data_IF_440534239561
#
_entry.id   IF_440534239561
#
_cell.length_a   1.000
_cell.length_b   1.000
_cell.length_c   1.000
_cell.angle_alpha   90.00
_cell.angle_beta   90.00
_cell.angle_gamma   90.00
#
_symmetry.space_group_name_H-M   'P 1'
#
loop_
_entity.id
_entity.type
_entity.pdbx_description
1 polymer ?
#
# COMPACT_ATOMS: atom_id res chain seq x y z
N UNK A 1 0.45 25.66 6.51
CA UNK A 1 -0.07 25.29 8.21
C UNK A 1 1.25 24.25 8.44
N UNK A 2 1.90 24.86 9.82
CA UNK A 2 2.74 23.69 9.98
C UNK A 2 2.65 22.44 11.22
N UNK A 3 3.28 21.67 11.19
CA UNK A 3 3.51 20.60 12.16
C UNK A 3 2.72 20.71 13.38
N UNK A 4 3.16 21.99 14.21
CA UNK A 4 2.89 21.68 15.52
C UNK A 4 1.25 22.43 15.87
N UNK A 5 0.66 23.05 14.50
CA UNK A 5 -0.41 23.35 14.35
C UNK A 5 -1.53 22.19 14.64
N UNK A 6 -1.33 21.24 14.21
CA UNK A 6 -1.54 19.74 14.16
C UNK A 6 -1.72 18.95 14.62
N UNK A 7 -0.33 18.98 15.34
CA UNK A 7 -0.30 18.10 16.50
C UNK A 7 -1.21 18.68 17.91
N UNK A 8 -1.41 19.94 17.95
CA UNK A 8 -2.16 21.20 18.61
C UNK A 8 -3.78 20.48 18.68
N UNK A 9 -3.79 20.47 17.33
CA UNK A 9 -5.63 20.30 17.39
C UNK A 9 -5.56 18.66 17.48
N UNK A 10 -5.07 17.69 17.26
CA UNK A 10 -5.05 16.86 17.72
C UNK A 10 -4.75 16.42 18.83
N UNK A 11 -4.01 16.79 19.70
CA UNK A 11 -3.89 16.69 21.03
C UNK A 11 -5.53 17.27 21.92
N UNK A 12 -6.13 18.26 21.07
CA UNK A 12 -7.50 19.36 21.46
C UNK A 12 -8.54 18.18 21.16
N UNK A 13 -8.47 17.75 20.22
CA UNK A 13 -9.71 16.43 19.99
C UNK A 13 -9.58 15.22 20.50
N UNK A 14 -8.00 14.92 20.67
CA UNK A 14 -8.12 14.13 21.88
C UNK A 14 -8.74 13.79 23.32
N UNK A 15 -7.96 15.31 24.10
CA UNK A 15 -8.48 15.65 25.48
C UNK A 15 -9.92 15.84 25.84
N UNK A 16 -10.65 16.48 24.67
CA UNK A 16 -11.90 17.15 24.75
C UNK A 16 -12.66 16.50 23.92
N UNK A 17 -12.57 15.70 23.50
CA UNK A 17 -13.74 14.74 22.32
C UNK A 17 -13.12 13.36 21.81
N UNK A 18 -12.65 12.57 22.70
CA UNK A 18 -11.98 11.28 22.49
C UNK A 18 -13.20 10.66 21.54
N UNK A 19 -14.65 10.71 21.74
CA UNK A 19 -15.39 9.70 20.84
C UNK A 19 -15.24 10.66 19.76
N UNK A 20 -15.33 11.99 19.13
CA UNK A 20 -15.38 13.03 18.11
C UNK A 20 -14.12 12.93 17.58
N UNK A 21 -12.77 12.25 17.62
CA UNK A 21 -11.50 12.76 17.46
C UNK A 21 -11.13 12.84 15.80
N UNK A 22 -12.08 13.26 14.89
CA UNK A 22 -12.47 12.93 13.91
C UNK A 22 -11.31 13.32 12.67
N UNK A 23 -10.51 13.81 12.64
CA UNK A 23 -9.06 14.83 12.54
C UNK A 23 -7.97 13.61 13.05
N UNK A 24 -7.63 13.22 14.08
CA UNK A 24 -7.35 12.23 14.70
C UNK A 24 -7.54 10.74 13.81
N UNK A 25 -8.67 10.43 13.72
CA UNK A 25 -9.32 9.37 13.36
C UNK A 25 -8.78 9.43 11.72
N UNK A 26 -8.66 10.55 11.18
CA UNK A 26 -8.31 10.68 9.34
C UNK A 26 -6.90 10.76 9.15
N UNK A 27 -6.37 11.34 10.10
CA UNK A 27 -5.03 11.30 10.38
C UNK A 27 -4.34 9.62 10.40
N UNK A 28 -4.93 9.10 10.71
CA UNK A 28 -4.74 7.64 11.53
C UNK A 28 -4.48 6.57 10.03
N UNK A 29 -6.48 6.85 9.64
CA UNK A 29 -6.55 6.28 8.24
C UNK A 29 -5.23 6.81 6.83
N UNK A 30 -5.01 8.07 6.47
CA UNK A 30 -4.04 8.52 5.88
C UNK A 30 -2.65 7.78 6.25
N UNK A 31 -2.44 7.60 7.33
CA UNK A 31 -1.25 6.91 8.01
C UNK A 31 -0.47 5.44 7.30
N UNK A 32 -1.85 4.61 7.90
CA UNK A 32 -2.14 3.28 6.95
C UNK A 32 -2.18 3.29 5.21
N UNK A 33 -2.59 4.42 4.87
CA UNK A 33 -2.57 4.33 3.08
C UNK A 33 -1.28 4.93 2.87
N UNK A 34 -0.52 5.73 3.78
CA UNK A 34 0.59 6.57 3.22
C UNK A 34 2.03 6.11 3.49
N UNK A 35 2.55 5.23 3.64
CA UNK A 35 3.72 4.65 4.20
C UNK A 35 5.10 5.34 3.55
N UNK A 36 4.57 5.35 2.70
CA UNK A 36 5.70 5.51 1.35
C UNK A 36 5.80 6.38 0.44
N UNK A 37 6.95 6.92 -0.59
CA UNK A 37 6.58 8.03 -1.46
C UNK A 37 5.96 7.46 -2.94
N UNK A 38 5.61 5.99 -3.23
CA UNK A 38 5.11 5.23 -3.75
C UNK A 38 3.47 5.47 -3.85
N UNK A 39 3.07 4.98 -2.41
CA UNK A 39 1.86 5.22 -1.99
C UNK A 39 1.26 6.59 -2.42
N UNK A 40 2.37 7.51 -2.27
CA UNK A 40 1.73 9.45 -2.60
C UNK A 40 1.71 9.25 -3.34
N UNK A 41 2.13 9.22 -4.56
CA UNK A 41 2.53 8.97 -6.13
C UNK A 41 1.22 8.31 -6.80
N UNK A 42 0.73 7.10 -6.35
CA UNK A 42 -0.70 6.39 -6.95
C UNK A 42 -1.68 7.07 -6.65
N UNK A 43 -1.70 7.70 -4.78
CA UNK A 43 -3.21 8.45 -4.48
C UNK A 43 -2.86 10.10 -5.38
N UNK A 44 -1.52 10.79 -5.29
CA UNK A 44 -1.74 12.12 -6.05
C UNK A 44 -2.05 11.70 -7.68
N UNK A 45 -1.99 10.63 -8.09
CA UNK A 45 -2.03 10.08 -9.81
C UNK A 45 -3.55 9.58 -9.92
N UNK A 46 -4.10 8.97 -9.09
CA UNK A 46 -6.02 9.06 -8.94
C UNK A 46 -6.54 10.39 -8.15
N UNK A 47 -5.51 11.59 -7.95
CA UNK A 47 -6.17 13.19 -7.67
C UNK A 47 -7.16 12.71 -6.06
N UNK A 48 -6.60 11.87 -5.58
CA UNK A 48 -7.22 11.29 -4.28
C UNK A 48 -6.15 12.82 -3.45
N UNK A 49 -5.07 12.94 -3.61
CA UNK A 49 -4.54 13.89 -2.75
C UNK A 49 -4.08 15.07 -3.41
N UNK A 50 -3.35 16.32 -3.31
CA UNK A 50 -2.86 17.12 -3.87
C UNK A 50 -1.63 17.46 -3.46
N UNK A 51 -0.08 17.30 -3.96
CA UNK A 51 0.59 17.39 -3.79
C UNK A 51 1.46 18.81 -3.53
N UNK A 52 1.36 19.73 -2.50
CA UNK A 52 1.95 21.01 -2.56
C UNK A 52 3.28 21.01 -1.64
N UNK A 53 4.01 20.11 -1.42
CA UNK A 53 4.95 19.77 -0.70
C UNK A 53 6.55 19.64 -1.85
N UNK A 54 5.83 19.05 -3.38
CA UNK A 54 6.26 19.16 -4.35
C UNK A 54 7.43 17.69 -4.22
N UNK A 55 7.66 16.80 -3.04
CA UNK A 55 8.37 15.25 -3.16
C UNK A 55 7.31 14.41 -2.43
N UNK A 56 6.84 13.65 -3.04
CA UNK A 56 5.68 12.56 -2.55
C UNK A 56 6.65 11.88 -0.97
N UNK A 57 7.85 11.54 -0.75
CA UNK A 57 8.68 11.30 0.23
C UNK A 57 8.22 12.63 1.09
N UNK A 58 8.32 13.66 1.48
CA UNK A 58 7.84 14.23 2.68
C UNK A 58 6.95 14.77 3.23
N UNK A 59 5.84 13.98 1.94
CA UNK A 59 4.22 13.98 2.66
C UNK A 59 4.46 12.63 3.57
N UNK A 60 5.02 11.69 2.73
CA UNK A 60 4.68 10.36 3.50
C UNK A 60 5.31 10.71 4.85
N UNK A 61 6.69 11.35 4.58
CA UNK A 61 7.15 11.45 6.30
C UNK A 61 6.61 12.21 7.22
N UNK A 62 5.95 13.31 6.23
CA UNK A 62 5.02 14.14 7.12
C UNK A 62 3.81 13.38 8.24
N UNK A 63 3.02 12.99 7.44
CA UNK A 63 2.13 12.25 7.51
C UNK A 63 2.65 11.34 8.86
N UNK A 64 3.42 10.39 8.41
CA UNK A 64 3.94 9.30 9.51
C UNK A 64 4.46 9.77 10.73
N UNK A 65 5.32 11.16 10.86
CA UNK A 65 5.52 11.67 11.86
C UNK A 65 3.89 12.19 12.90
N UNK A 66 3.39 13.27 11.76
CA UNK A 66 2.43 13.44 12.72
C UNK A 66 1.43 12.51 13.54
N UNK A 67 1.38 11.10 12.52
CA UNK A 67 0.54 10.13 13.58
C UNK A 67 1.26 9.72 14.68
N UNK A 68 2.55 10.04 14.62
CA UNK A 68 3.41 9.69 16.35
C UNK A 68 2.38 9.54 17.35
N UNK A 69 2.37 9.13 18.32
CA UNK A 69 1.95 9.32 19.22
C UNK A 69 -0.09 9.62 19.46
N UNK A 70 -0.57 9.30 18.43
CA UNK A 70 -1.97 9.12 18.76
C UNK A 70 -2.44 7.73 18.19
N UNK A 71 -3.27 7.99 20.16
CA UNK A 71 -4.10 7.01 20.33
C UNK A 71 -5.29 6.88 19.20
N UNK A 72 -5.32 5.70 18.54
CA UNK A 72 -6.53 5.46 17.56
C UNK A 72 -7.49 4.56 18.45
N UNK A 73 -8.65 5.11 19.16
CA UNK A 73 -9.67 4.82 20.01
C UNK A 73 -10.65 4.47 19.02
N UNK A 74 -11.67 3.61 18.77
CA UNK A 74 -12.72 3.66 18.03
C UNK A 74 -12.96 4.58 16.92
N UNK A 75 -12.06 3.98 16.03
CA UNK A 75 -12.03 5.01 14.70
C UNK A 75 -13.25 4.91 13.88
N UNK A 76 -13.85 6.49 13.61
CA UNK A 76 -15.07 6.55 12.60
C UNK A 76 -15.37 6.07 11.13
N UNK A 77 -13.55 5.65 11.21
CA UNK A 77 -13.42 5.52 9.21
C UNK A 77 -13.26 3.88 9.82
N UNK A 78 -12.81 2.96 10.46
CA UNK A 78 -13.05 1.34 10.73
C UNK A 78 -13.97 0.75 9.77
N UNK A 79 -15.26 1.18 9.89
CA UNK A 79 -15.76 0.40 8.91
C UNK A 79 -15.58 0.71 7.32
N UNK A 80 -15.25 1.94 6.67
CA UNK A 80 -14.95 1.78 5.93
C UNK A 80 -13.07 1.05 5.23
N UNK A 81 -12.70 1.05 6.13
CA UNK A 81 -11.19 0.56 6.46
C UNK A 81 -11.35 -0.61 5.94
N UNK A 82 -12.48 -1.87 6.70
CA UNK A 82 -12.83 -2.87 6.56
C UNK A 82 -13.74 -2.94 4.81
N UNK A 83 -14.49 -2.23 4.84
CA UNK A 83 -14.82 -2.15 3.41
C UNK A 83 -13.68 -2.18 2.35
N UNK A 84 -12.91 -1.40 2.26
CA UNK A 84 -11.45 -1.09 1.35
C UNK A 84 -10.77 -2.60 1.71
N UNK A 85 -10.32 -3.25 2.43
CA UNK A 85 -9.84 -4.12 2.72
C UNK A 85 -10.67 -5.84 2.16
N UNK A 86 -11.57 -5.58 2.55
CA UNK A 86 -12.72 -6.87 1.47
C UNK A 86 -12.75 -6.86 0.38
N UNK A 87 -12.45 -5.50 -0.27
CA UNK A 87 -12.51 -5.46 -1.89
C UNK A 87 -11.24 -5.81 -2.06
N UNK A 88 -10.06 -5.31 -1.88
CA UNK A 88 -9.12 -5.40 -1.99
C UNK A 88 -8.93 -7.23 -2.30
N UNK A 89 -9.08 -8.11 -1.16
CA UNK A 89 -9.29 -9.24 -0.56
C UNK A 89 -10.16 -9.81 -2.00
N UNK A 90 -11.21 -9.34 -2.02
CA UNK A 90 -11.89 -10.17 -2.98
C UNK A 90 -11.32 -9.66 -4.43
N UNK A 91 -11.02 -9.03 -5.18
CA UNK A 91 -9.59 -8.56 -5.90
C UNK A 91 -8.35 -9.41 -6.08
N UNK A 92 -8.22 -9.76 -4.99
CA UNK A 92 -7.19 -10.46 -5.16
C UNK A 92 -7.06 -11.64 -5.25
N UNK A 93 -8.28 -12.38 -4.66
CA UNK A 93 -8.95 -13.78 -4.93
C UNK A 93 -9.40 -14.33 -5.99
N UNK A 94 -9.63 -13.40 -6.68
CA UNK A 94 -10.64 -13.13 -8.24
C UNK A 94 -9.57 -13.14 -9.25
N UNK A 95 -8.31 -12.35 -8.83
CA UNK A 95 -7.12 -12.57 -9.50
C UNK A 95 -5.93 -13.96 -9.95
N UNK A 96 -6.02 -14.23 -8.55
CA UNK A 96 -5.50 -15.55 -8.18
C UNK A 96 -6.56 -16.49 -8.64
N UNK A 97 -7.46 -16.75 -8.64
CA UNK A 97 -8.59 -17.48 -9.08
C UNK A 97 -8.23 -17.34 -10.76
N UNK A 98 -8.62 -16.56 -11.38
CA UNK A 98 -8.03 -16.29 -12.90
C UNK A 98 -6.69 -17.29 -13.02
N UNK A 99 -5.93 -16.80 -12.38
CA UNK A 99 -4.57 -17.21 -12.97
C UNK A 99 -4.35 -18.49 -12.27
N UNK A 100 -4.94 -19.28 -11.77
CA UNK A 100 -5.19 -21.24 -11.26
C UNK A 100 -6.01 -21.66 -12.36
N UNK A 101 -6.99 -20.88 -13.06
CA UNK A 101 -7.65 -21.40 -13.79
C UNK A 101 -7.10 -21.23 -14.88
N UNK A 102 -6.39 -20.23 -15.83
CA UNK A 102 -5.96 -19.87 -16.77
C UNK A 102 -4.27 -20.69 -16.71
N UNK A 103 -3.93 -20.72 -16.29
CA UNK A 103 -2.34 -21.34 -16.11
C UNK A 103 -2.20 -22.61 -15.31
N UNK A 104 -3.09 -23.48 -14.57
CA UNK A 104 -3.24 -24.57 -13.39
C UNK A 104 -3.82 -25.54 -13.90
N UNK A 105 -4.50 -24.86 -14.68
CA UNK A 105 -6.17 -26.56 -15.13
C UNK A 105 -5.79 -26.82 -15.96
N UNK A 106 -4.94 -26.49 -16.42
CA UNK A 106 -3.78 -27.78 -17.34
C UNK A 106 -2.58 -27.58 -17.00
N UNK A 107 -2.96 -28.56 -15.74
CA UNK A 107 -1.27 -29.00 -15.13
C UNK A 107 0.33 -29.17 -15.88
N UNK A 108 -0.44 -30.09 -16.58
CA UNK A 108 0.46 -30.15 -17.97
C UNK A 108 1.26 -28.70 -18.49
N UNK A 109 0.45 -28.18 -18.88
CA UNK A 109 0.57 -26.54 -19.37
C UNK A 109 1.44 -25.46 -18.60
N UNK A 110 0.83 -25.61 -17.56
CA UNK A 110 1.97 -25.22 -16.20
C UNK A 110 3.43 -25.70 -16.10
N UNK A 111 3.26 -26.69 -15.90
CA UNK A 111 4.57 -27.64 -15.49
C UNK A 111 5.10 -27.49 -17.05
N UNK A 112 4.61 -27.88 -18.38
CA UNK A 112 5.39 -27.37 -19.69
C UNK A 112 6.30 -26.13 -19.31
N UNK A 113 5.80 -25.02 -19.07
CA UNK A 113 6.06 -23.49 -19.14
C UNK A 113 6.88 -23.72 -18.16
N UNK A 114 7.26 -24.22 -16.71
CA UNK A 114 8.17 -23.73 -15.81
C UNK A 114 9.40 -24.89 -16.54
N UNK A 115 9.40 -26.13 -17.26
CA UNK A 115 10.65 -26.58 -17.76
C UNK A 115 11.18 -25.64 -18.64
N UNK A 116 9.99 -25.57 -19.55
CA UNK A 116 11.09 -24.16 -20.71
C UNK A 116 11.81 -23.39 -19.85
N UNK A 117 11.09 -22.69 -18.88
CA UNK A 117 11.94 -21.13 -18.58
C UNK A 117 13.50 -22.01 -17.86
N UNK A 118 13.22 -23.31 -16.86
CA UNK A 118 14.14 -23.51 -16.42
C UNK A 118 15.32 -24.12 -17.37
N UNK A 119 14.65 -24.81 -18.67
CA UNK A 119 15.95 -25.15 -19.83
C UNK A 119 16.23 -23.59 -20.41
N UNK A 120 15.68 -23.01 -20.65
CA UNK A 120 16.62 -21.48 -21.20
C UNK A 120 16.77 -20.53 -20.61
N UNK A 121 16.87 -20.57 -19.13
CA UNK A 121 17.92 -19.83 -18.43
C UNK A 121 19.11 -20.61 -17.94
N UNK A 122 18.84 -22.32 -18.35
CA UNK A 122 20.22 -23.07 -18.22
C UNK A 122 21.06 -22.78 -19.91
N UNK A 123 20.65 -22.75 -20.86
CA UNK A 123 20.81 -22.71 -21.95
C UNK A 123 21.52 -21.05 -22.22
N UNK A 124 20.85 -19.83 -21.87
CA UNK A 124 21.57 -18.86 -21.55
C UNK A 124 23.06 -18.95 -20.95
N UNK A 125 23.03 -19.29 -19.95
CA UNK A 125 24.26 -19.87 -18.78
C UNK A 125 25.13 -20.25 -19.40
N UNK A 126 25.01 -21.50 -20.10
CA UNK A 126 26.01 -22.34 -20.96
C UNK A 126 26.11 -21.59 -22.19
N UNK A 127 25.62 -21.06 -22.69
CA UNK A 127 26.03 -20.05 -23.99
C UNK A 127 26.99 -18.64 -23.60
N UNK A 128 27.02 -17.95 -22.52
CA UNK A 128 27.65 -16.88 -21.42
C UNK A 128 29.01 -17.21 -20.81
N UNK A 129 28.85 -18.40 -20.08
CA UNK A 129 29.88 -18.75 -19.26
C UNK A 129 31.48 -19.27 -20.69
N UNK A 130 31.28 -19.33 -21.55
CA UNK A 130 32.70 -19.06 -22.32
C UNK A 130 32.85 -17.59 -23.05
N UNK A 131 32.15 -16.57 -22.54
CA UNK A 131 32.49 -15.48 -22.46
C UNK A 131 32.90 -14.26 -21.62
N UNK A 132 33.12 -15.40 -20.41
CA UNK A 132 33.07 -14.58 -18.85
C UNK A 132 34.00 -15.02 -18.43
N UNK A 133 34.35 -16.63 -18.64
CA UNK A 133 36.37 -16.78 -18.35
C UNK A 133 36.91 -17.06 -19.30
#
# INVERSE_FOLDING_TARGET
MTEGLFRNIMAWEQCYYPFAAYLCNYMGLLDYLLNTGEDVELLVEKDIIVNSLGSNEAIAKMVNRLCLEIVEENSCYSELAQKLNKHFDQCCNRNMGLLKSTYFSNLWRGTATIFGLIIFGFSLWSTIRPYVV
#
